data_IF_354128878370
#
_entry.id   IF_354128878370
#
_cell.length_a   1.000
_cell.length_b   1.000
_cell.length_c   1.000
_cell.angle_alpha   90.00
_cell.angle_beta   90.00
_cell.angle_gamma   90.00
#
_symmetry.space_group_name_H-M   'P 1'
#
loop_
_entity.id
_entity.type
_entity.pdbx_description
1 polymer ?
#
# COMPACT_ATOMS: atom_id res chain seq x y z
N UNK A 1 -15.79 10.73 -29.55
CA UNK A 1 -17.15 11.30 -30.14
C UNK A 1 -18.34 11.76 -29.64
N UNK A 2 -19.19 12.65 -29.59
CA UNK A 2 -20.09 13.16 -28.54
C UNK A 2 -21.50 13.77 -29.41
N UNK A 3 -22.57 13.71 -28.41
CA UNK A 3 -23.53 14.07 -28.50
C UNK A 3 -24.26 14.50 -27.52
N UNK A 4 -25.15 15.81 -28.40
CA UNK A 4 -25.24 16.42 -26.94
C UNK A 4 -26.89 17.01 -27.18
N UNK A 5 -27.89 16.47 -28.14
CA UNK A 5 -29.20 16.68 -28.14
C UNK A 5 -30.12 15.62 -26.96
N UNK A 6 -31.41 16.21 -26.83
CA UNK A 6 -31.21 15.68 -25.31
C UNK A 6 -32.59 14.17 -25.07
N UNK A 7 -32.51 14.15 -26.94
CA UNK A 7 -33.21 12.43 -27.28
C UNK A 7 -31.93 11.54 -28.26
N UNK A 8 -30.98 12.46 -28.48
CA UNK A 8 -30.00 11.89 -29.23
C UNK A 8 -29.64 10.69 -28.91
N UNK A 9 -29.21 9.68 -30.45
CA UNK A 9 -28.79 8.50 -30.54
C UNK A 9 -27.25 8.45 -30.16
N UNK A 10 -26.70 8.31 -29.86
CA UNK A 10 -25.05 7.28 -30.50
C UNK A 10 -24.65 6.06 -30.62
N UNK A 11 -25.10 5.84 -32.08
CA UNK A 11 -24.86 4.04 -32.29
C UNK A 11 -23.91 4.06 -32.65
N UNK A 12 -22.74 2.82 -32.46
CA UNK A 12 -22.04 2.29 -32.91
C UNK A 12 -22.27 1.25 -33.69
N UNK A 13 -21.97 0.38 -34.92
CA UNK A 13 -22.14 -0.97 -35.17
C UNK A 13 -21.32 -1.26 -36.11
N UNK A 14 -20.43 -2.27 -35.85
CA UNK A 14 -19.48 -2.91 -36.25
C UNK A 14 -20.13 -4.76 -36.94
N UNK A 15 -19.88 -5.27 -38.44
CA UNK A 15 -20.53 -6.46 -38.53
C UNK A 15 -19.21 -7.42 -38.07
N UNK A 16 -17.84 -6.61 -37.30
CA UNK A 16 -17.34 -8.02 -37.04
C UNK A 16 -16.51 -7.40 -35.09
N UNK A 17 -15.58 -6.83 -35.03
CA UNK A 17 -15.01 -6.10 -33.47
C UNK A 17 -15.17 -4.66 -33.78
N UNK A 18 -15.27 -3.70 -32.36
CA UNK A 18 -15.38 -2.71 -31.93
C UNK A 18 -14.59 -2.46 -31.28
N UNK A 19 -13.21 -1.83 -31.25
CA UNK A 19 -12.30 -1.22 -31.18
C UNK A 19 -12.07 0.00 -30.28
N UNK A 20 -12.04 0.36 -29.08
CA UNK A 20 -12.23 1.90 -28.24
C UNK A 20 -10.36 1.43 -27.55
N UNK A 21 -9.83 2.50 -28.13
CA UNK A 21 -8.44 2.64 -27.11
C UNK A 21 -8.32 4.28 -26.51
N UNK A 22 -8.31 3.80 -25.27
CA UNK A 22 -8.20 5.54 -24.74
C UNK A 22 -9.31 6.40 -25.52
N UNK A 23 -10.54 5.77 -25.84
CA UNK A 23 -11.75 6.70 -26.49
C UNK A 23 -12.57 7.33 -25.89
N UNK A 24 -13.28 8.03 -26.00
CA UNK A 24 -13.97 9.03 -25.38
C UNK A 24 -15.49 8.65 -26.26
N UNK A 25 -16.56 8.04 -25.86
CA UNK A 25 -18.01 8.15 -26.39
C UNK A 25 -18.91 8.36 -25.10
N UNK A 26 -19.28 10.02 -25.30
CA UNK A 26 -19.95 10.88 -24.74
C UNK A 26 -21.80 11.04 -25.44
N UNK A 27 -22.26 11.03 -24.46
CA UNK A 27 -24.12 11.42 -24.87
C UNK A 27 -24.02 12.28 -24.03
N UNK A 28 -24.15 13.82 -23.98
CA UNK A 28 -24.59 14.75 -23.08
C UNK A 28 -26.00 15.05 -22.65
N UNK A 29 -27.27 14.30 -24.19
CA UNK A 29 -28.79 14.83 -23.93
C UNK A 29 -29.39 13.92 -22.78
N UNK A 30 -30.63 14.78 -22.71
CA UNK A 30 -30.70 14.31 -21.15
C UNK A 30 -31.70 12.68 -20.67
N UNK A 31 -32.39 12.39 -22.43
CA UNK A 31 -32.98 10.85 -22.44
C UNK A 31 -31.24 10.23 -23.44
N UNK A 32 -30.59 11.01 -23.70
CA UNK A 32 -29.34 10.74 -24.91
C UNK A 32 -28.98 8.75 -24.60
N UNK A 33 -29.28 7.99 -25.37
CA UNK A 33 -28.71 6.49 -25.60
C UNK A 33 -27.01 6.56 -26.64
N UNK A 34 -26.56 5.55 -25.89
CA UNK A 34 -25.31 5.10 -26.46
C UNK A 34 -25.72 3.46 -26.60
N UNK A 35 -25.70 3.43 -27.78
CA UNK A 35 -25.42 1.80 -28.14
C UNK A 35 -24.17 1.29 -29.08
N UNK A 36 -23.14 0.39 -28.64
CA UNK A 36 -22.34 -0.04 -29.10
C UNK A 36 -22.66 -2.06 -29.33
N UNK A 37 -22.60 -2.01 -30.81
CA UNK A 37 -23.04 -3.28 -31.08
C UNK A 37 -21.69 -4.10 -31.87
N UNK A 38 -20.80 -4.80 -31.80
CA UNK A 38 -20.41 -5.71 -32.53
C UNK A 38 -20.72 -7.14 -32.80
N UNK A 39 -20.32 -7.54 -33.51
CA UNK A 39 -20.09 -8.42 -34.73
C UNK A 39 -19.74 -9.93 -33.63
N UNK A 40 -18.61 -9.74 -33.31
CA UNK A 40 -17.64 -10.28 -32.48
C UNK A 40 -17.14 -9.71 -31.22
N UNK A 41 -16.50 -9.31 -30.89
CA UNK A 41 -15.82 -8.23 -30.02
C UNK A 41 -16.06 -6.38 -29.56
N UNK A 42 -16.12 -6.71 -28.40
CA UNK A 42 -16.59 -4.97 -27.98
C UNK A 42 -15.01 -4.92 -27.26
N UNK A 43 -13.63 -4.37 -27.91
CA UNK A 43 -12.53 -4.12 -27.16
C UNK A 43 -12.81 -2.68 -26.39
N UNK A 44 -12.55 -2.45 -25.05
CA UNK A 44 -12.06 -1.38 -24.64
C UNK A 44 -10.97 -1.47 -23.44
N UNK A 45 -9.96 -1.07 -24.80
CA UNK A 45 -8.58 -1.01 -24.41
C UNK A 45 -8.18 -0.01 -23.74
N UNK A 46 -6.75 -0.01 -23.28
CA UNK A 46 -5.81 0.72 -22.86
C UNK A 46 -4.96 2.22 -23.98
N UNK A 47 -4.73 2.91 -23.84
CA UNK A 47 -3.57 3.60 -24.01
C UNK A 47 -2.45 4.13 -22.45
N UNK A 48 -1.29 3.26 -22.72
CA UNK A 48 0.14 3.30 -21.96
C UNK A 48 0.25 4.81 -22.22
N UNK A 49 0.06 5.94 -20.99
CA UNK A 49 1.47 7.03 -21.02
C UNK A 49 2.40 6.76 -20.26
N UNK A 50 3.41 7.65 -20.96
CA UNK A 50 4.61 7.80 -19.69
C UNK A 50 5.44 9.07 -19.29
N UNK A 51 5.83 9.29 -18.31
CA UNK A 51 6.18 10.68 -18.12
C UNK A 51 7.36 9.95 -17.67
N UNK A 52 9.04 10.68 -18.06
CA UNK A 52 10.04 10.67 -17.98
C UNK A 52 10.27 12.03 -17.03
N UNK A 53 10.89 12.30 -16.14
CA UNK A 53 12.04 13.65 -15.65
C UNK A 53 13.23 12.76 -14.63
N UNK A 54 14.52 13.47 -15.47
CA UNK A 54 16.07 12.99 -15.10
C UNK A 54 16.53 14.61 -14.56
N UNK A 55 17.27 14.81 -13.69
CA UNK A 55 17.57 15.54 -13.33
C UNK A 55 18.86 15.02 -12.55
N UNK A 56 20.01 15.58 -13.02
CA UNK A 56 21.44 15.11 -12.79
C UNK A 56 22.36 16.15 -12.64
N UNK A 57 22.55 16.90 -11.20
CA UNK A 57 23.38 17.87 -10.98
C UNK A 57 25.09 17.38 -11.19
N UNK A 58 25.10 16.57 -10.47
CA UNK A 58 26.61 15.95 -10.52
C UNK A 58 26.56 14.34 -10.33
N UNK A 59 27.65 13.48 -10.53
CA UNK A 59 27.87 12.13 -10.31
C UNK A 59 27.20 11.15 -9.07
N UNK A 60 27.30 12.37 -8.04
CA UNK A 60 26.82 11.73 -6.83
C UNK A 60 25.46 12.42 -6.52
N UNK A 61 25.18 13.17 -7.25
CA UNK A 61 23.70 14.24 -6.91
C UNK A 61 22.73 14.49 -8.32
N UNK A 62 21.44 13.06 -8.22
CA UNK A 62 20.45 13.42 -9.12
C UNK A 62 19.44 12.53 -8.63
N UNK A 63 18.44 13.06 -9.24
CA UNK A 63 16.82 12.54 -8.97
C UNK A 63 16.50 11.87 -10.55
N UNK A 64 15.83 10.43 -10.64
CA UNK A 64 15.28 10.15 -12.21
C UNK A 64 13.57 9.93 -11.41
N UNK A 65 12.87 10.36 -12.17
CA UNK A 65 11.54 10.21 -11.93
C UNK A 65 10.51 9.61 -13.54
N UNK A 66 9.98 8.22 -13.36
CA UNK A 66 9.26 7.94 -14.56
C UNK A 66 8.05 7.73 -14.04
N UNK A 67 7.02 8.05 -14.32
CA UNK A 67 5.51 7.16 -14.15
C UNK A 67 5.00 6.98 -15.55
N UNK A 68 3.92 6.18 -15.54
CA UNK A 68 3.43 5.15 -16.38
C UNK A 68 1.87 5.07 -15.81
N UNK A 69 0.91 5.33 -17.05
CA UNK A 69 -0.29 5.49 -16.49
C UNK A 69 -0.74 5.06 -17.45
N UNK A 70 -1.99 3.75 -17.70
CA UNK A 70 -2.80 2.97 -18.16
C UNK A 70 -4.18 3.61 -18.57
N UNK A 71 -4.50 4.18 -19.53
CA UNK A 71 -5.73 5.35 -19.98
C UNK A 71 -6.79 4.68 -20.94
N UNK A 72 -7.80 4.38 -20.03
CA UNK A 72 -8.69 3.19 -20.32
C UNK A 72 -9.61 4.36 -20.94
N UNK A 73 -10.75 3.43 -22.08
CA UNK A 73 -12.21 4.21 -23.18
C UNK A 73 -12.94 4.20 -22.02
N UNK A 74 -14.19 5.92 -22.50
CA UNK A 74 -14.84 6.45 -20.89
C UNK A 74 -16.03 6.40 -22.43
N UNK A 75 -17.38 5.62 -21.29
CA UNK A 75 -18.64 5.89 -22.46
C UNK A 75 -19.38 6.33 -21.26
N UNK A 76 -20.01 7.45 -21.23
CA UNK A 76 -20.62 8.28 -20.23
C UNK A 76 -22.24 8.82 -21.59
N UNK A 77 -23.40 8.38 -20.89
CA UNK A 77 -24.51 8.67 -21.47
C UNK A 77 -25.37 9.38 -19.93
N UNK A 78 -26.04 10.72 -20.44
CA UNK A 78 -27.56 11.04 -19.51
C UNK A 78 -28.52 10.54 -19.32
N UNK A 79 -28.74 9.22 -20.61
CA UNK A 79 -29.84 8.30 -20.52
C UNK A 79 -28.90 6.96 -20.33
N UNK A 80 -29.37 6.23 -20.79
CA UNK A 80 -29.35 4.75 -21.44
C UNK A 80 -27.88 3.98 -22.23
N UNK A 81 -27.20 3.44 -21.70
CA UNK A 81 -26.12 2.72 -22.70
C UNK A 81 -26.47 1.42 -22.41
N UNK A 82 -26.00 1.20 -23.82
CA UNK A 82 -26.35 -0.61 -24.74
C UNK A 82 -25.23 -1.28 -25.19
N UNK A 83 -24.48 -1.82 -24.59
CA UNK A 83 -23.52 -2.19 -25.15
C UNK A 83 -23.25 -4.02 -25.47
N UNK A 84 -23.39 -4.65 -26.69
CA UNK A 84 -23.55 -5.87 -27.20
C UNK A 84 -22.30 -6.09 -27.87
N UNK A 85 -21.76 -7.18 -27.63
CA UNK A 85 -20.66 -8.13 -27.99
C UNK A 85 -21.28 -9.49 -28.57
N UNK A 86 -21.29 -10.07 -29.69
CA UNK A 86 -21.97 -11.43 -30.37
C UNK A 86 -20.97 -12.51 -29.74
N UNK A 87 -19.40 -12.57 -29.07
CA UNK A 87 -18.59 -13.00 -28.73
C UNK A 87 -17.75 -12.49 -27.29
N UNK A 88 -17.04 -11.40 -27.11
CA UNK A 88 -16.72 -11.25 -26.04
C UNK A 88 -16.87 -9.92 -26.40
N UNK A 89 -16.66 -9.11 -24.16
CA UNK A 89 -16.61 -7.63 -24.00
C UNK A 89 -15.66 -7.81 -22.94
N UNK A 90 -14.54 -6.83 -23.68
CA UNK A 90 -13.31 -6.97 -22.84
C UNK A 90 -13.33 -5.58 -22.39
N UNK A 91 -12.92 -5.06 -21.53
CA UNK A 91 -12.90 -3.93 -20.89
C UNK A 91 -11.34 -3.99 -19.81
N UNK A 92 -10.37 -2.73 -19.83
CA UNK A 92 -9.35 -2.54 -18.91
C UNK A 92 -9.38 -1.19 -18.88
N UNK A 93 -9.50 -1.03 -17.59
CA UNK A 93 -9.08 0.71 -16.92
C UNK A 93 -10.30 1.15 -17.65
N UNK A 94 -11.52 0.85 -18.06
CA UNK A 94 -12.42 1.22 -19.22
C UNK A 94 -13.47 1.81 -17.84
N UNK A 95 -13.91 3.28 -18.17
CA UNK A 95 -14.93 3.95 -17.27
C UNK A 95 -16.38 4.14 -17.93
N UNK A 96 -17.44 3.56 -17.88
CA UNK A 96 -18.47 3.34 -18.34
C UNK A 96 -19.89 3.62 -17.11
N UNK A 97 -20.47 5.20 -17.81
CA UNK A 97 -21.34 5.71 -16.87
C UNK A 97 -22.78 6.18 -17.52
N UNK A 98 -23.80 5.22 -17.43
CA UNK A 98 -25.09 5.66 -17.60
C UNK A 98 -25.80 6.63 -16.37
N UNK A 99 -26.81 7.47 -16.47
CA UNK A 99 -27.07 7.97 -15.56
C UNK A 99 -28.26 7.16 -15.34
N UNK A 100 -28.85 6.31 -16.00
CA UNK A 100 -30.24 5.74 -16.56
C UNK A 100 -29.34 4.00 -16.53
N UNK A 101 -30.45 3.01 -17.39
CA UNK A 101 -29.61 2.00 -17.28
C UNK A 101 -28.85 1.69 -18.18
N UNK A 102 -27.44 0.95 -17.27
CA UNK A 102 -26.44 0.41 -18.09
C UNK A 102 -26.77 -1.34 -18.41
N UNK A 103 -27.17 -1.62 -19.55
CA UNK A 103 -26.84 -3.02 -20.52
C UNK A 103 -25.42 -3.64 -20.97
N UNK A 104 -25.18 -4.36 -20.61
CA UNK A 104 -24.07 -4.90 -21.13
C UNK A 104 -24.10 -6.77 -21.43
N UNK A 105 -23.87 -7.17 -22.62
CA UNK A 105 -24.67 -8.40 -23.17
C UNK A 105 -23.23 -9.02 -23.88
N UNK A 106 -22.94 -9.94 -23.88
CA UNK A 106 -22.04 -11.24 -24.55
C UNK A 106 -21.93 -12.22 -24.62
N UNK A 107 -22.26 -12.93 -26.13
CA UNK A 107 -22.50 -14.18 -26.08
C UNK A 107 -21.48 -15.14 -25.38
N UNK A 108 -20.44 -14.73 -25.04
CA UNK A 108 -19.14 -15.40 -24.68
C UNK A 108 -18.78 -14.97 -23.15
N UNK A 109 -18.20 -14.17 -23.42
CA UNK A 109 -17.60 -13.59 -21.96
C UNK A 109 -17.68 -12.36 -21.58
N UNK A 110 -17.77 -11.63 -20.26
CA UNK A 110 -17.66 -10.41 -20.44
C UNK A 110 -16.45 -9.94 -18.94
N UNK A 111 -15.39 -9.12 -19.26
CA UNK A 111 -14.12 -8.91 -18.74
C UNK A 111 -13.82 -7.47 -18.36
N UNK A 112 -14.18 -7.00 -17.06
CA UNK A 112 -13.76 -6.33 -16.79
C UNK A 112 -12.34 -6.22 -15.71
N UNK A 113 -11.44 -6.13 -15.93
CA UNK A 113 -10.18 -5.99 -16.23
C UNK A 113 -9.55 -4.65 -15.64
N UNK A 114 -8.41 -4.43 -14.41
CA UNK A 114 -7.50 -3.55 -13.79
C UNK A 114 -6.50 -2.93 -15.80
N UNK A 115 -6.36 -1.84 -15.68
CA UNK A 115 -5.14 -1.65 -15.97
C UNK A 115 -4.30 -1.40 -14.55
N UNK A 116 -3.29 -0.66 -15.30
CA UNK A 116 -1.91 -0.06 -14.56
C UNK A 116 -1.58 1.27 -14.17
N UNK A 117 -1.44 1.96 -12.77
CA UNK A 117 -0.37 3.21 -12.90
C UNK A 117 0.86 3.03 -12.14
N UNK A 118 1.69 3.12 -12.66
CA UNK A 118 3.51 3.10 -12.02
C UNK A 118 4.17 3.76 -12.01
N UNK A 119 4.49 3.85 -10.70
CA UNK A 119 5.85 4.70 -11.09
C UNK A 119 6.66 4.24 -9.97
N UNK A 120 8.29 5.29 -10.84
CA UNK A 120 9.29 4.96 -9.70
C UNK A 120 10.31 6.29 -9.96
N UNK A 121 11.09 6.30 -8.21
CA UNK A 121 11.40 7.76 -7.87
C UNK A 121 12.99 6.98 -7.09
N UNK A 122 14.20 7.36 -7.59
CA UNK A 122 15.24 7.30 -7.50
C UNK A 122 16.18 8.75 -7.08
N UNK A 123 16.30 8.63 -5.85
CA UNK A 123 17.26 9.91 -5.61
C UNK A 123 18.28 9.40 -5.10
N UNK A 124 19.14 10.38 -5.06
CA UNK A 124 20.81 10.00 -5.03
C UNK A 124 21.67 11.16 -4.30
N UNK A 125 21.62 11.38 -3.11
CA UNK A 125 22.70 12.81 -2.73
C UNK A 125 23.60 12.63 -1.60
N UNK A 126 24.68 13.04 -2.34
CA UNK A 126 26.05 12.70 -1.04
C UNK A 126 26.77 14.48 -1.05
N UNK A 127 26.67 14.43 0.17
CA UNK A 127 27.61 16.05 0.82
C UNK A 127 28.93 15.77 1.37
N UNK A 128 29.03 16.40 1.47
CA UNK A 128 31.22 16.67 1.89
C UNK A 128 31.10 17.59 2.95
N UNK A 129 31.69 17.94 4.42
CA UNK A 129 32.19 18.92 4.45
C UNK A 129 33.71 18.80 5.26
N UNK A 130 34.54 20.02 5.33
CA UNK A 130 35.97 19.51 5.81
C UNK A 130 36.27 21.07 6.55
N UNK A 131 36.57 20.40 8.21
CA UNK A 131 37.07 21.60 9.02
C UNK A 131 38.44 21.11 9.18
N UNK A 132 39.01 22.61 10.26
CA UNK A 132 40.62 22.30 10.38
C UNK A 132 41.69 21.02 10.98
N UNK A 133 40.55 20.03 11.71
CA UNK A 133 40.48 18.89 12.17
C UNK A 133 39.67 17.35 11.94
N UNK A 134 38.68 18.00 11.15
CA UNK A 134 37.66 16.52 10.66
C UNK A 134 37.32 17.17 9.84
N UNK A 135 36.68 15.71 9.17
CA UNK A 135 36.07 15.68 7.93
C UNK A 135 34.97 14.63 7.99
N UNK A 136 33.47 15.10 7.53
CA UNK A 136 32.26 14.24 7.38
C UNK A 136 32.02 14.39 6.20
N UNK A 137 31.23 13.24 5.72
CA UNK A 137 30.37 12.81 4.51
C UNK A 137 29.08 12.35 4.82
N UNK A 138 27.85 13.25 4.17
CA UNK A 138 26.82 11.88 4.47
C UNK A 138 25.80 11.82 2.90
N UNK A 139 25.84 10.34 3.04
CA UNK A 139 25.46 9.55 1.33
C UNK A 139 24.16 9.39 1.80
N UNK A 140 23.20 9.43 0.85
CA UNK A 140 21.54 8.90 1.19
C UNK A 140 21.36 8.48 -0.51
N UNK A 141 20.49 6.99 -0.28
CA UNK A 141 20.06 6.71 -2.06
C UNK A 141 18.42 6.10 -1.15
N UNK A 142 17.72 7.04 -2.32
CA UNK A 142 15.92 6.46 -1.76
C UNK A 142 15.86 6.28 -3.37
N UNK A 143 14.86 4.94 -3.18
CA UNK A 143 14.17 4.48 -4.18
C UNK A 143 13.25 3.94 -3.92
N UNK A 144 11.90 4.28 -4.69
CA UNK A 144 10.63 3.97 -4.50
C UNK A 144 10.31 3.06 -6.44
N UNK A 145 9.28 2.35 -6.21
CA UNK A 145 8.67 1.63 -6.94
C UNK A 145 7.40 1.08 -6.82
N UNK A 146 6.42 1.84 -7.14
CA UNK A 146 4.99 1.59 -7.08
C UNK A 146 4.21 1.20 -8.58
N UNK A 147 3.19 0.35 -7.94
CA UNK A 147 2.37 -0.73 -8.97
C UNK A 147 0.93 -0.13 -8.58
N UNK A 148 -0.03 0.33 -8.90
CA UNK A 148 -1.39 0.54 -8.28
C UNK A 148 -2.21 0.14 -10.05
N UNK A 149 -3.44 -0.35 -9.11
CA UNK A 149 -3.96 -1.36 -10.20
C UNK A 149 -5.21 -0.40 -10.63
N UNK A 150 -6.01 -0.05 -11.76
CA UNK A 150 -6.52 0.76 -12.35
C UNK A 150 -7.86 0.09 -12.71
N UNK A 151 -8.93 -0.21 -12.34
CA UNK A 151 -9.79 -1.02 -12.19
C UNK A 151 -11.26 -0.37 -13.41
N UNK A 152 -11.64 -1.33 -14.25
CA UNK A 152 -12.54 -0.65 -15.17
C UNK A 152 -13.85 -0.79 -14.29
N UNK A 153 -14.46 0.41 -14.20
CA UNK A 153 -15.70 0.82 -13.51
C UNK A 153 -17.28 0.53 -14.52
N UNK A 154 -18.58 -0.24 -14.53
CA UNK A 154 -19.69 0.50 -15.33
C UNK A 154 -20.40 0.45 -14.14
N UNK A 155 -21.53 1.70 -14.52
CA UNK A 155 -22.27 2.28 -13.20
C UNK A 155 -23.39 2.81 -13.69
N UNK A 156 -24.59 2.79 -13.55
CA UNK A 156 -25.59 3.15 -13.68
C UNK A 156 -26.97 3.52 -12.79
N UNK A 157 -27.95 3.56 -13.03
CA UNK A 157 -29.42 3.84 -12.37
C UNK A 157 -29.39 2.22 -11.80
N UNK A 158 -29.60 1.15 -12.95
CA UNK A 158 -29.64 -0.09 -12.92
C UNK A 158 -28.59 -0.48 -13.55
N UNK A 159 -28.21 -1.84 -13.16
CA UNK A 159 -26.64 -2.13 -14.31
C UNK A 159 -27.11 -3.81 -14.20
N UNK A 160 -26.92 -4.15 -15.62
CA UNK A 160 -27.25 -5.99 -16.13
C UNK A 160 -26.38 -6.12 -16.78
N UNK A 161 -25.35 -6.71 -16.35
CA UNK A 161 -24.11 -7.52 -16.95
C UNK A 161 -24.85 -8.80 -17.38
N UNK A 162 -24.76 -9.46 -18.57
CA UNK A 162 -25.01 -10.64 -19.25
C UNK A 162 -23.83 -11.74 -19.85
N UNK A 163 -23.31 -12.35 -19.49
CA UNK A 163 -22.48 -13.18 -20.20
C UNK A 163 -22.82 -14.88 -20.71
N UNK A 164 -22.58 -14.97 -22.15
CA UNK A 164 -23.19 -16.09 -22.37
C UNK A 164 -22.71 -17.57 -21.21
N UNK A 165 -21.63 -17.02 -21.27
CA UNK A 165 -20.22 -18.54 -20.76
C UNK A 165 -19.94 -17.38 -18.95
N UNK A 166 -18.42 -17.17 -19.26
CA UNK A 166 -18.49 -16.61 -17.79
C UNK A 166 -18.05 -15.13 -17.70
N UNK A 167 -18.30 -14.43 -16.12
CA UNK A 167 -17.92 -13.49 -16.18
C UNK A 167 -16.99 -12.79 -15.45
N UNK A 168 -15.40 -12.39 -15.42
CA UNK A 168 -14.59 -11.98 -14.77
C UNK A 168 -14.50 -10.12 -14.28
N UNK A 169 -14.69 -10.04 -13.32
CA UNK A 169 -14.20 -8.62 -12.81
C UNK A 169 -13.10 -8.33 -11.94
N UNK A 170 -12.07 -7.79 -12.34
CA UNK A 170 -10.72 -7.96 -11.33
C UNK A 170 -10.24 -6.67 -10.73
N UNK A 171 -10.28 -6.38 -9.92
CA UNK A 171 -9.85 -5.08 -9.31
C UNK A 171 -10.91 -4.01 -9.55
N UNK A 172 -12.20 -3.91 -10.29
CA UNK A 172 -12.83 -3.07 -10.96
C UNK A 172 -13.90 -3.19 -9.83
N UNK A 173 -14.91 -1.85 -10.24
CA UNK A 173 -16.39 -1.71 -9.85
C UNK A 173 -17.51 -2.17 -10.82
N UNK A 174 -18.70 -2.78 -10.56
CA UNK A 174 -20.19 -2.65 -10.89
C UNK A 174 -21.12 -1.62 -9.83
N UNK A 175 -21.45 -1.07 -10.29
CA UNK A 175 -22.14 0.08 -9.05
C UNK A 175 -23.84 0.41 -9.74
N UNK A 176 -25.20 0.60 -9.20
CA UNK A 176 -26.06 0.42 -9.43
C UNK A 176 -27.25 1.18 -8.42
N UNK A 177 -27.94 2.61 -8.66
CA UNK A 177 -28.11 3.44 -7.60
C UNK A 177 -29.24 2.37 -7.27
N UNK A 178 -29.94 1.16 -8.16
CA UNK A 178 -31.50 1.14 -8.40
C UNK A 178 -30.33 -0.80 -8.49
N UNK A 179 -30.88 -1.56 -9.01
CA UNK A 179 -30.55 -3.04 -8.93
C UNK A 179 -29.49 -3.10 -9.96
N UNK A 180 -28.47 -4.16 -9.57
CA UNK A 180 -27.43 -4.70 -9.85
C UNK A 180 -27.66 -6.42 -10.10
N UNK A 181 -27.94 -6.63 -11.64
CA UNK A 181 -27.79 -8.05 -11.86
C UNK A 181 -26.81 -8.47 -12.68
N UNK A 182 -25.66 -9.70 -12.52
CA UNK A 182 -25.16 -9.84 -12.85
C UNK A 182 -25.21 -11.56 -13.17
N UNK A 183 -25.73 -11.70 -14.47
CA UNK A 183 -25.59 -13.44 -14.49
C UNK A 183 -24.85 -13.97 -15.87
N UNK A 184 -24.22 -14.80 -15.88
CA UNK A 184 -23.42 -15.77 -16.48
C UNK A 184 -23.70 -17.51 -16.79
N UNK A 185 -23.50 -18.06 -17.87
CA UNK A 185 -24.12 -19.18 -18.20
C UNK A 185 -23.34 -20.30 -17.56
N UNK A 186 -22.28 -19.98 -17.16
CA UNK A 186 -20.89 -20.71 -16.67
C UNK A 186 -20.64 -20.21 -15.17
N UNK A 187 -19.95 -19.26 -15.31
CA UNK A 187 -18.85 -18.88 -13.82
C UNK A 187 -18.92 -17.35 -14.00
N UNK A 188 -19.25 -16.87 -12.80
CA UNK A 188 -18.55 -15.27 -11.97
C UNK A 188 -17.78 -15.44 -11.12
N UNK A 189 -16.73 -14.83 -11.94
CA UNK A 189 -15.53 -14.68 -10.88
C UNK A 189 -15.10 -13.47 -10.27
N UNK A 190 -14.98 -12.82 -9.30
CA UNK A 190 -15.17 -11.69 -8.85
C UNK A 190 -13.60 -11.49 -8.32
N UNK A 191 -12.76 -10.89 -8.15
CA UNK A 191 -11.50 -10.83 -7.66
C UNK A 191 -10.70 -9.61 -7.52
N UNK A 192 -9.63 -9.63 -6.41
CA UNK A 192 -8.57 -8.53 -6.60
C UNK A 192 -7.84 -8.14 -8.00
N UNK A 193 -7.09 -7.23 -8.21
CA UNK A 193 -6.25 -6.88 -8.76
C UNK A 193 -4.68 -7.02 -7.78
N UNK A 194 -4.00 -7.26 -8.54
CA UNK A 194 -2.98 -7.34 -7.07
C UNK A 194 -1.87 -5.92 -7.35
N UNK A 195 -1.37 -5.22 -6.40
CA UNK A 195 -0.60 -4.17 -6.28
C UNK A 195 0.92 -4.43 -5.46
N UNK A 196 1.79 -3.97 -5.81
CA UNK A 196 3.05 -3.61 -5.62
C UNK A 196 3.36 -1.75 -4.97
N UNK A 197 4.70 -2.25 -3.72
CA UNK A 197 5.10 -1.48 -3.76
C UNK A 197 6.69 -1.94 -3.42
N UNK A 198 8.03 -1.32 -3.83
CA UNK A 198 8.96 -1.96 -3.37
C UNK A 198 9.33 -0.44 -2.80
N UNK A 199 10.57 -0.05 -1.71
CA UNK A 199 11.21 1.01 -1.44
C UNK A 199 12.37 0.69 -0.60
N UNK A 200 13.46 1.72 -1.09
CA UNK A 200 14.67 1.29 -0.12
C UNK A 200 15.33 2.61 0.28
N UNK A 201 15.28 2.66 1.56
CA UNK A 201 15.86 4.10 2.52
C UNK A 201 17.67 3.79 2.50
N UNK A 202 18.72 4.40 2.32
CA UNK A 202 19.91 4.18 2.65
C UNK A 202 20.42 5.33 3.07
N UNK A 203 21.11 5.52 4.40
CA UNK A 203 21.83 6.99 5.06
C UNK A 203 22.89 6.02 5.00
N UNK A 204 24.33 6.80 5.03
CA UNK A 204 25.45 6.57 5.15
C UNK A 204 26.37 7.65 5.90
N UNK A 205 26.52 7.92 6.95
CA UNK A 205 27.53 8.59 7.67
C UNK A 205 29.01 8.59 7.61
N UNK A 206 30.09 8.90 7.40
CA UNK A 206 31.73 9.06 7.18
C UNK A 206 31.84 10.45 8.13
N UNK A 207 32.71 9.98 8.97
CA UNK A 207 33.24 10.77 9.85
C UNK A 207 34.80 10.69 10.00
N UNK A 208 35.61 11.47 9.75
CA UNK A 208 37.30 11.37 10.28
C UNK A 208 38.32 12.31 10.55
N UNK A 209 39.08 11.80 11.57
CA UNK A 209 39.79 13.11 12.33
C UNK A 209 38.92 13.47 13.77
N UNK A 210 39.21 14.72 13.90
CA UNK A 210 38.86 14.90 15.85
C UNK A 210 37.31 15.09 16.09
N UNK A 211 36.80 14.02 16.93
CA UNK A 211 35.41 13.79 17.47
C UNK A 211 35.80 13.83 18.86
N UNK A 212 33.92 13.87 19.03
CA UNK A 212 34.01 13.74 20.57
C UNK A 212 33.77 11.87 21.11
N UNK A 213 34.21 11.79 22.23
CA UNK A 213 34.46 10.64 22.43
C UNK A 213 33.00 9.82 22.97
N UNK A 214 31.95 10.81 23.50
CA UNK A 214 30.88 10.51 23.52
C UNK A 214 30.78 10.76 25.48
N UNK A 215 31.65 11.47 26.08
CA UNK A 215 31.59 12.35 27.19
C UNK A 215 32.96 12.93 27.53
N UNK A 216 34.08 13.07 28.34
CA UNK A 216 34.84 14.13 28.67
C UNK A 216 35.70 13.75 27.95
N UNK A 217 36.70 13.61 26.85
CA UNK A 217 37.50 13.41 26.22
C UNK A 217 37.31 13.71 24.26
N UNK A 218 38.30 13.23 24.12
CA UNK A 218 38.39 13.24 22.30
C UNK A 218 39.15 11.98 21.51
N UNK A 219 38.51 11.72 20.18
CA UNK A 219 39.07 10.83 19.89
C UNK A 219 39.64 11.61 18.49
N UNK A 220 40.64 10.52 17.79
CA UNK A 220 41.14 10.40 16.53
C UNK A 220 41.24 9.49 15.81
N UNK A 221 40.37 9.53 14.86
CA UNK A 221 39.49 8.21 13.89
C UNK A 221 38.98 8.48 12.59
N UNK A 222 38.36 7.29 12.19
CA UNK A 222 37.54 7.04 11.68
C UNK A 222 36.06 6.10 12.21
N UNK A 223 34.89 6.78 11.66
CA UNK A 223 33.48 6.19 11.88
C UNK A 223 32.81 6.37 10.79
N UNK A 224 32.41 5.26 10.54
CA UNK A 224 30.83 5.11 9.48
C UNK A 224 29.77 3.83 10.08
N UNK A 225 28.77 4.57 9.96
CA UNK A 225 27.47 4.68 10.21
C UNK A 225 26.42 4.37 8.66
N UNK A 226 26.07 2.90 8.07
CA UNK A 226 25.21 2.73 7.17
C UNK A 226 23.64 2.23 7.97
N UNK A 227 22.58 2.86 7.49
CA UNK A 227 21.49 2.11 7.71
C UNK A 227 20.97 1.91 6.55
N UNK A 228 20.31 0.53 5.97
CA UNK A 228 19.91 0.50 5.05
C UNK A 228 18.32 -0.28 5.41
N UNK A 229 17.28 0.47 4.94
CA UNK A 229 15.85 -0.29 5.58
C UNK A 229 15.15 -0.51 3.45
N UNK A 230 14.78 -2.17 3.56
CA UNK A 230 14.33 -2.49 2.53
C UNK A 230 12.73 -2.48 2.93
N UNK A 231 12.19 -2.63 2.38
CA UNK A 231 10.58 -2.39 2.12
C UNK A 231 9.89 -3.02 1.08
N UNK A 232 9.16 -4.46 0.90
CA UNK A 232 8.69 -4.81 -0.74
C UNK A 232 6.76 -5.16 0.22
N UNK A 233 6.13 -5.32 -0.48
CA UNK A 233 4.62 -5.44 -0.28
C UNK A 233 3.57 -5.26 -1.36
N UNK A 234 3.44 -6.52 -1.40
CA UNK A 234 1.96 -7.17 -2.36
C UNK A 234 0.34 -6.30 -1.76
N UNK A 235 -0.14 -5.86 -2.23
CA UNK A 235 -1.62 -5.51 -1.58
C UNK A 235 -2.24 -5.85 -2.91
N UNK A 236 -3.94 -5.86 -2.44
CA UNK A 236 -4.79 -6.22 -3.09
C UNK A 236 -5.76 -5.30 -3.72
N UNK A 237 -6.33 -4.66 -4.79
CA UNK A 237 -7.12 -3.57 -4.89
C UNK A 237 -8.52 -5.13 -5.07
N UNK A 238 -9.41 -4.31 -3.96
CA UNK A 238 -10.79 -4.95 -4.17
C UNK A 238 -11.37 -4.88 -5.08
N UNK A 239 -12.07 -5.92 -5.59
CA UNK A 239 -13.49 -5.42 -6.93
C UNK A 239 -14.47 -5.48 -5.47
N UNK A 240 -15.31 -4.31 -6.15
CA UNK A 240 -16.76 -4.16 -5.93
C UNK A 240 -17.83 -4.03 -6.90
N UNK A 241 -18.89 -4.80 -6.02
CA UNK A 241 -20.30 -4.82 -6.93
C UNK A 241 -21.19 -4.49 -6.00
N UNK A 242 -22.09 -3.54 -6.10
CA UNK A 242 -22.98 -2.97 -5.41
C UNK A 242 -24.20 -2.13 -5.80
N UNK A 243 -25.18 -2.07 -5.24
CA UNK A 243 -26.97 -1.27 -5.54
C UNK A 243 -27.07 -0.65 -4.16
N UNK A 244 -26.92 0.62 -4.04
CA UNK A 244 -27.49 1.72 -3.06
C UNK A 244 -28.37 1.62 -2.67
N UNK A 245 -29.70 1.58 -3.25
CA UNK A 245 -30.72 1.06 -2.37
C UNK A 245 -31.59 -0.21 -3.05
N UNK A 246 -31.05 -0.56 -4.18
CA UNK A 246 -32.07 -2.18 -4.85
C UNK A 246 -31.38 -3.08 -4.26
N UNK A 247 -31.77 -4.17 -5.20
CA UNK A 247 -30.79 -5.66 -4.92
C UNK A 247 -29.53 -5.65 -5.83
N UNK A 248 -28.86 -6.63 -5.01
CA UNK A 248 -27.57 -6.89 -5.94
C UNK A 248 -27.96 -8.69 -5.83
N UNK A 249 -27.89 -9.09 -7.32
CA UNK A 249 -28.29 -10.31 -7.87
C UNK A 249 -26.78 -10.80 -8.68
N UNK A 250 -26.71 -12.11 -8.02
CA UNK A 250 -25.46 -12.82 -9.19
C UNK A 250 -25.72 -14.28 -8.87
N UNK A 251 -25.99 -14.52 -10.60
CA UNK A 251 -25.80 -16.02 -10.75
C UNK A 251 -25.46 -16.20 -11.80
N UNK A 252 -24.92 -17.64 -11.19
CA UNK A 252 -23.65 -18.47 -11.87
C UNK A 252 -24.68 -19.51 -12.52
N UNK A 253 -24.49 -20.00 -14.09
CA UNK A 253 -25.12 -21.03 -13.81
C UNK A 253 -24.01 -22.82 -13.87
N UNK A 254 -22.64 -22.21 -12.76
CA UNK A 254 -21.87 -23.19 -12.57
C UNK A 254 -21.28 -22.78 -11.34
N UNK A 255 -20.43 -22.08 -11.36
CA UNK A 255 -19.64 -21.69 -9.78
C UNK A 255 -19.58 -20.09 -10.04
N UNK A 256 -20.30 -19.38 -8.76
CA UNK A 256 -19.57 -18.54 -8.24
C UNK A 256 -18.71 -17.79 -7.30
N UNK A 257 -17.48 -17.41 -7.61
CA UNK A 257 -16.31 -17.12 -6.45
C UNK A 257 -16.13 -15.56 -6.23
N UNK A 258 -16.37 -15.27 -5.21
CA UNK A 258 -15.73 -13.97 -4.77
C UNK A 258 -14.66 -13.80 -3.85
N UNK A 259 -13.18 -13.64 -4.06
CA UNK A 259 -12.09 -13.37 -3.45
C UNK A 259 -11.49 -11.81 -3.12
N UNK A 260 -11.31 -11.62 -1.96
CA UNK A 260 -10.87 -10.11 -1.57
C UNK A 260 -11.69 -9.36 -1.93
N UNK A 261 -12.86 -9.13 -2.39
CA UNK A 261 -14.05 -8.36 -3.06
C UNK A 261 -14.95 -7.96 -2.03
N UNK A 262 -15.81 -7.11 -2.19
CA UNK A 262 -16.99 -6.52 -1.62
C UNK A 262 -17.92 -7.09 -2.67
N UNK A 263 -19.40 -7.26 -1.91
CA UNK A 263 -20.71 -6.81 -2.78
C UNK A 263 -21.10 -6.48 -1.04
N UNK A 264 -22.26 -5.69 -2.21
CA UNK A 264 -23.04 -4.57 -0.88
C UNK A 264 -24.56 -4.60 -1.93
N UNK A 265 -25.67 -4.51 -1.06
CA UNK A 265 -27.05 -4.36 -1.60
C UNK A 265 -27.64 -3.44 -0.33
N UNK A 266 -28.31 -2.81 -1.32
CA UNK A 266 -29.06 -1.74 -0.06
C UNK A 266 -30.45 -2.50 0.35
N UNK A 267 -30.73 -3.27 -0.17
CA UNK A 267 -31.52 -4.31 -0.06
C UNK A 267 -31.40 -5.68 -0.33
N UNK A 268 -31.95 -6.64 -0.99
CA UNK A 268 -31.44 -7.85 -0.65
C UNK A 268 -29.92 -7.81 -1.83
N UNK A 269 -29.73 -9.38 -1.02
CA UNK A 269 -28.40 -9.78 -1.47
C UNK A 269 -28.41 -11.73 -2.16
N UNK A 270 -28.77 -11.49 -3.76
CA UNK A 270 -28.92 -12.78 -4.20
C UNK A 270 -27.97 -13.32 -4.67
N UNK A 271 -27.18 -14.60 -3.95
CA UNK A 271 -25.56 -15.23 -4.73
C UNK A 271 -25.97 -16.44 -5.31
N UNK A 272 -26.23 -17.14 -6.54
CA UNK A 272 -26.44 -18.20 -6.65
C UNK A 272 -25.49 -18.69 -8.04
N UNK A 273 -25.31 -20.43 -7.63
CA UNK A 273 -24.59 -21.13 -8.73
C UNK A 273 -25.03 -22.60 -8.02
N UNK A 274 -23.75 -23.72 -9.01
CA UNK A 274 -24.20 -24.95 -8.38
C UNK A 274 -22.77 -24.97 -7.31
N UNK A 275 -21.57 -24.39 -6.92
CA UNK A 275 -20.80 -23.83 -6.24
C UNK A 275 -20.82 -22.69 -6.00
N UNK A 276 -21.20 -22.05 -4.69
CA UNK A 276 -20.51 -20.87 -4.30
C UNK A 276 -19.07 -20.46 -3.33
N UNK A 277 -18.22 -19.85 -3.76
CA UNK A 277 -17.15 -19.78 -3.02
C UNK A 277 -16.65 -18.28 -2.75
N UNK A 278 -16.50 -17.44 -1.25
CA UNK A 278 -16.57 -16.65 -0.73
C UNK A 278 -14.80 -16.70 -0.16
N UNK A 279 -13.64 -15.99 -0.51
CA UNK A 279 -12.27 -16.02 0.16
C UNK A 279 -11.88 -15.28 0.39
N UNK A 280 -11.24 -15.15 0.84
CA UNK A 280 -10.23 -13.86 1.26
C UNK A 280 -9.00 -14.03 0.24
N UNK A 281 -8.36 -13.11 0.00
CA UNK A 281 -7.15 -12.90 -0.79
C UNK A 281 -6.00 -12.55 0.23
N UNK A 282 -4.47 -12.63 -0.19
CA UNK A 282 -3.64 -12.20 0.61
C UNK A 282 -2.63 -11.57 0.33
N UNK A 283 -2.48 -10.55 1.20
CA UNK A 283 -1.24 -9.52 0.77
C UNK A 283 -0.11 -9.79 1.97
N UNK A 284 0.81 -9.56 1.00
CA UNK A 284 2.37 -9.70 1.68
C UNK A 284 2.85 -8.58 2.38
N UNK A 285 3.84 -8.55 3.03
CA UNK A 285 4.45 -7.41 3.15
C UNK A 285 6.40 -7.84 4.41
N UNK A 286 7.54 -7.58 3.48
CA UNK A 286 8.59 -7.71 4.69
C UNK A 286 9.29 -6.69 4.46
N UNK A 287 9.75 -6.60 5.39
CA UNK A 287 10.95 -4.94 5.92
C UNK A 287 12.05 -6.10 6.47
N UNK A 288 13.10 -5.23 5.48
CA UNK A 288 14.60 -5.91 6.14
C UNK A 288 15.21 -4.22 6.53
N UNK A 289 15.35 -4.57 7.67
CA UNK A 289 16.98 -3.18 8.34
C UNK A 289 18.24 -3.61 8.32
N UNK A 290 18.87 -2.94 8.11
CA UNK A 290 20.61 -3.42 8.23
C UNK A 290 21.08 -1.94 8.68
N UNK A 291 21.29 -2.09 9.74
CA UNK A 291 22.08 -1.16 10.28
C UNK A 291 24.08 -1.74 10.44
N UNK A 292 25.36 -1.27 10.03
CA UNK A 292 26.09 -1.33 9.72
C UNK A 292 27.34 0.10 10.44
N UNK A 293 27.88 -0.72 11.24
CA UNK A 293 28.02 0.16 12.08
C UNK A 293 30.41 0.00 12.19
N UNK A 294 31.17 0.85 11.47
CA UNK A 294 32.91 1.05 11.70
C UNK A 294 33.41 1.93 12.37
N UNK A 295 34.15 1.79 13.33
CA UNK A 295 34.61 2.36 14.24
C UNK A 295 36.45 2.55 14.02
N UNK A 296 37.27 2.86 13.83
CA UNK A 296 38.74 2.64 14.46
C UNK A 296 39.69 4.08 14.84
N UNK A 297 40.12 4.34 16.01
CA UNK A 297 40.66 5.28 16.38
C UNK A 297 41.46 5.32 17.61
N UNK A 298 42.18 6.26 17.92
CA UNK A 298 42.94 6.53 19.53
C UNK A 298 41.29 7.27 19.99
N UNK A 299 41.54 7.09 21.09
CA UNK A 299 40.86 8.28 21.94
C UNK A 299 41.25 8.30 23.66
N UNK A 300 41.28 9.08 23.59
CA UNK A 300 41.76 10.10 25.13
C UNK A 300 40.34 10.19 25.77
N UNK A 301 40.32 9.91 27.31
CA UNK A 301 39.03 9.85 27.92
C UNK A 301 39.79 9.94 29.59
N UNK A 302 38.92 10.73 29.94
CA UNK A 302 38.85 10.57 31.34
C UNK A 302 37.70 9.51 31.89
N UNK A 303 38.51 8.56 32.77
CA UNK A 303 37.91 7.65 33.57
C UNK A 303 37.88 7.81 35.30
N UNK A 304 36.41 8.06 35.28
CA UNK A 304 35.97 7.98 36.94
C UNK A 304 34.88 7.28 36.82
N UNK A 305 34.78 6.58 38.39
CA UNK A 305 33.70 5.54 38.84
C UNK A 305 32.78 6.45 39.13
N UNK A 306 31.85 6.78 38.44
CA UNK A 306 30.49 7.52 39.25
C UNK A 306 30.20 6.62 40.27
N UNK A 307 30.23 7.33 41.46
CA UNK A 307 29.46 7.25 42.23
C UNK A 307 28.22 7.85 42.13
N UNK A 308 26.74 7.34 42.64
CA UNK A 308 25.34 7.88 41.75
C UNK A 308 25.23 9.26 42.65
N UNK A 309 25.89 10.65 40.93
CA UNK A 309 25.34 11.89 40.80
C UNK A 309 25.28 12.31 39.66
N UNK A 310 24.39 12.16 38.91
CA UNK A 310 24.00 13.28 37.91
C UNK A 310 24.78 12.97 36.54
N UNK A 311 23.86 12.74 35.96
CA UNK A 311 23.73 12.47 33.80
C UNK A 311 22.81 14.49 33.60
N UNK A 312 22.58 15.51 34.61
CA UNK A 312 21.27 16.36 34.25
C UNK A 312 22.03 17.27 34.37
N UNK A 313 23.58 17.68 34.02
CA UNK A 313 23.37 18.89 33.74
C UNK A 313 23.92 20.10 32.36
N UNK A 314 23.48 19.62 31.14
CA UNK A 314 23.39 19.35 29.89
C UNK A 314 21.82 19.90 29.54
N UNK A 315 20.76 19.22 29.37
CA UNK A 315 19.54 19.09 29.09
C UNK A 315 19.41 20.59 29.88
N UNK A 316 19.68 21.11 31.20
CA UNK A 316 18.93 22.18 31.91
C UNK A 316 19.60 23.30 31.40
N UNK A 317 20.79 23.72 31.26
CA UNK A 317 21.26 25.23 30.16
C UNK A 317 20.57 25.31 29.52
N UNK A 318 19.96 24.73 28.52
CA UNK A 318 18.82 25.01 27.27
C UNK A 318 17.63 25.24 27.80
N UNK A 319 17.25 25.06 28.67
CA UNK A 319 15.86 25.19 28.97
C UNK A 319 15.70 26.66 30.05
N UNK A 320 17.12 26.75 30.35
CA UNK A 320 17.21 28.37 30.91
C UNK A 320 16.99 29.73 30.22
N UNK A 321 17.07 28.95 28.41
CA UNK A 321 17.46 30.32 27.70
C UNK A 321 15.80 30.34 27.27
N UNK A 322 15.16 30.31 28.19
CA UNK A 322 13.42 30.97 27.29
C UNK A 322 12.16 30.81 28.63
N UNK A 323 12.70 31.47 29.62
CA UNK A 323 11.97 31.84 30.47
C UNK A 323 11.96 33.17 31.40
N UNK A 324 11.30 34.24 31.13
CA UNK A 324 12.00 35.59 31.17
C UNK A 324 12.30 35.90 32.70
N UNK A 325 11.45 34.98 33.81
CA UNK A 325 11.01 35.11 34.78
C UNK A 325 12.65 34.58 35.89
N UNK A 326 13.32 35.68 36.49
CA UNK A 326 14.11 35.60 37.52
C UNK A 326 13.83 34.90 38.93
N UNK A 327 12.38 35.07 39.22
CA UNK A 327 12.31 34.73 40.29
C UNK A 327 11.79 32.87 40.20
N UNK A 328 11.86 32.45 39.14
CA UNK A 328 11.71 30.96 39.36
C UNK A 328 13.04 30.22 39.20
N UNK A 329 14.34 30.87 39.05
CA UNK A 329 15.40 30.12 38.67
C UNK A 329 15.93 30.08 40.33
N UNK A 330 15.63 31.18 41.32
CA UNK A 330 16.03 31.04 42.78
C UNK A 330 15.33 30.28 43.55
N UNK A 331 13.88 29.55 42.47
CA UNK A 331 13.20 28.14 43.55
C UNK A 331 13.45 27.17 43.41
N UNK A 332 14.32 26.96 41.89
CA UNK A 332 15.06 25.78 41.34
C UNK A 332 16.73 25.72 42.21
N UNK A 333 17.03 26.51 42.04
CA UNK A 333 18.70 26.90 43.55
C UNK A 333 18.60 26.02 44.21
N UNK A 334 17.19 26.63 45.19
CA UNK A 334 16.99 26.17 46.73
C UNK A 334 16.48 24.91 46.96
N UNK A 335 16.74 23.91 46.24
CA UNK A 335 16.03 22.90 45.77
C UNK A 335 17.06 21.98 46.04
N UNK A 336 18.33 22.28 45.59
CA UNK A 336 19.81 21.62 45.22
C UNK A 336 20.50 21.66 46.78
N UNK A 337 19.94 22.41 47.64
CA UNK A 337 21.15 22.86 49.00
C UNK A 337 20.88 21.76 49.85
N UNK A 338 19.38 21.01 49.53
CA UNK A 338 18.93 20.05 51.02
C UNK A 338 19.37 18.30 50.41
N UNK A 339 20.67 17.84 49.96
CA UNK A 339 21.17 16.98 49.66
C UNK A 339 22.79 17.44 50.55
N UNK A 340 22.67 17.96 51.52
CA UNK A 340 24.24 17.65 52.05
C UNK A 340 23.79 16.06 53.04
N UNK A 341 24.27 15.15 51.99
CA UNK A 341 24.16 13.50 53.26
C UNK A 341 25.59 13.47 53.05
N UNK A 342 26.28 13.37 53.81
CA UNK A 342 27.57 13.08 55.21
C UNK A 342 28.92 13.24 54.19
N UNK A 343 29.42 13.74 54.87
CA UNK A 343 31.26 14.57 54.49
C UNK A 343 32.02 13.33 55.02
N UNK A 344 31.84 11.84 54.21
CA UNK A 344 32.92 11.01 54.80
C UNK A 344 34.23 11.40 54.24
N UNK A 345 35.14 11.80 54.80
CA UNK A 345 36.26 12.51 53.70
C UNK A 345 37.20 10.87 54.12
N UNK A 346 36.86 10.23 53.54
CA UNK A 346 38.06 8.89 52.38
C UNK A 346 37.19 8.20 51.59
N UNK A 347 37.13 9.24 50.52
CA UNK A 347 37.28 8.48 49.48
C UNK A 347 38.34 9.02 47.92
N UNK A 348 38.86 8.31 47.79
CA UNK A 348 40.15 8.84 46.95
C UNK A 348 38.95 8.32 45.33
N UNK A 349 38.60 9.43 45.46
CA UNK A 349 38.29 9.69 43.99
C UNK A 349 39.76 10.19 42.92
N UNK A 350 40.18 9.30 42.33
CA UNK A 350 41.29 9.07 41.34
C UNK A 350 40.17 9.06 39.60
N UNK A 351 40.94 10.96 39.47
CA UNK A 351 40.36 10.89 37.73
C UNK A 351 41.33 10.52 37.28
N UNK A 352 40.86 9.26 36.32
CA UNK A 352 41.92 8.52 35.79
C UNK A 352 42.00 9.03 34.66
N UNK A 353 43.41 8.27 33.45
CA UNK A 353 43.18 9.08 32.04
C UNK A 353 43.84 7.70 31.50
N UNK A 354 42.35 7.43 30.91
CA UNK A 354 42.58 6.63 29.70
C UNK A 354 43.21 7.00 28.42
N UNK A 355 43.69 6.02 27.79
CA UNK A 355 44.39 6.31 25.88
C UNK A 355 44.37 4.67 25.79
N UNK A 356 43.21 4.65 24.62
CA UNK A 356 42.45 3.83 24.22
C UNK A 356 42.93 3.73 22.48
N UNK A 357 43.73 2.66 21.75
CA UNK A 357 43.71 2.39 20.08
C UNK A 357 42.62 1.09 20.02
N UNK A 358 41.75 1.47 19.14
CA UNK A 358 40.69 0.31 18.76
C UNK A 358 40.18 0.32 17.38
N UNK A 359 39.73 -0.51 17.38
CA UNK A 359 38.99 -0.95 15.81
C UNK A 359 37.91 -1.92 16.16
N UNK A 360 36.52 -1.33 15.80
CA UNK A 360 35.21 -2.21 16.30
C UNK A 360 34.48 -2.17 14.54
N UNK A 361 33.69 -3.35 14.42
CA UNK A 361 32.60 -3.24 13.57
C UNK A 361 31.68 -4.08 13.87
N UNK A 362 30.88 -3.96 13.35
CA UNK A 362 29.30 -4.21 14.11
C UNK A 362 28.23 -4.33 12.94
N UNK A 363 27.24 -5.60 12.44
CA UNK A 363 26.34 -5.38 11.70
C UNK A 363 25.24 -6.11 12.19
N UNK A 364 24.12 -5.46 12.25
CA UNK A 364 22.66 -6.27 12.31
C UNK A 364 21.81 -6.23 11.79
N UNK A 365 21.47 -7.12 11.13
CA UNK A 365 19.95 -7.60 10.17
C UNK A 365 19.12 -7.95 11.17
N UNK A 366 17.56 -6.96 10.26
CA UNK A 366 16.73 -7.76 11.11
C UNK A 366 15.09 -7.72 9.63
N UNK A 367 14.61 -8.97 9.69
CA UNK A 367 13.86 -8.81 8.82
C UNK A 367 12.52 -9.50 9.26
N UNK A 368 11.08 -8.56 9.15
CA UNK A 368 9.69 -8.65 9.38
C UNK A 368 9.20 -9.48 8.22
N UNK A 369 8.81 -10.19 8.16
CA UNK A 369 7.61 -10.83 7.19
C UNK A 369 6.16 -10.87 7.86
N UNK A 370 5.35 -10.70 6.92
CA UNK A 370 3.47 -10.52 7.16
C UNK A 370 2.67 -11.20 6.44
N UNK A 371 2.02 -11.62 6.12
CA UNK A 371 1.17 -12.30 5.30
C UNK A 371 -0.53 -11.35 6.36
N UNK A 372 -1.06 -11.12 5.80
CA UNK A 372 -2.13 -10.71 6.10
C UNK A 372 -3.46 -11.19 4.85
N UNK A 373 -4.63 -12.00 5.38
CA UNK A 373 -5.92 -12.22 4.94
C UNK A 373 -6.50 -10.85 4.43
N UNK A 374 -6.89 -10.59 3.37
CA UNK A 374 -7.86 -9.69 2.94
C UNK A 374 -9.52 -10.43 2.42
N UNK A 375 -10.42 -10.10 3.68
CA UNK A 375 -11.46 -10.86 3.64
C UNK A 375 -12.19 -10.14 2.59
N UNK A 376 -13.31 -11.20 2.03
CA UNK A 376 -14.42 -11.08 1.22
C UNK A 376 -15.90 -10.01 1.90
N UNK A 377 -16.28 -9.06 1.76
CA UNK A 377 -17.55 -8.47 2.07
C UNK A 377 -18.33 -8.76 1.48
N UNK A 378 -19.59 -9.15 2.52
CA UNK A 378 -21.03 -9.94 1.45
C UNK A 378 -21.93 -8.42 2.46
N UNK A 379 -22.32 -7.81 2.05
CA UNK A 379 -23.79 -6.89 2.97
C UNK A 379 -25.19 -6.67 2.29
N UNK A 380 -26.04 -6.82 3.31
CA UNK A 380 -27.47 -7.07 2.38
C UNK A 380 -28.13 -5.69 3.74
N UNK A 381 -28.59 -4.64 2.93
CA UNK A 381 -29.54 -4.22 3.57
C UNK A 381 -30.88 -4.70 4.17
N UNK A 382 -31.37 -5.81 3.76
CA UNK A 382 -32.34 -6.66 4.36
C UNK A 382 -31.77 -8.16 4.48
N UNK A 383 -31.77 -8.95 3.42
CA UNK A 383 -31.34 -10.22 3.85
C UNK A 383 -30.25 -10.61 2.75
N UNK A 384 -29.71 -11.29 2.97
CA UNK A 384 -28.79 -12.42 2.14
C UNK A 384 -29.27 -13.97 1.67
N UNK A 385 -28.87 -14.17 0.49
CA UNK A 385 -29.76 -15.37 -0.14
C UNK A 385 -28.17 -15.96 -0.37
N UNK A 386 -27.71 -16.56 -0.40
CA UNK A 386 -26.54 -17.43 -1.21
C UNK A 386 -27.64 -19.44 -1.43
N UNK A 387 -27.25 -19.59 -2.22
CA UNK A 387 -27.92 -21.11 -3.24
C UNK A 387 -27.05 -21.74 -3.42
N UNK A 388 -26.40 -22.94 -3.08
CA UNK A 388 -25.64 -23.40 -4.16
C UNK A 388 -26.43 -24.99 -4.56
N UNK A 389 -26.99 -24.99 -5.74
CA UNK A 389 -27.68 -25.87 -5.98
C UNK A 389 -27.24 -27.34 -6.88
N UNK A 390 -25.68 -27.85 -6.66
CA UNK A 390 -25.71 -28.58 -6.86
C UNK A 390 -23.89 -29.31 -6.25
N UNK A 391 -23.46 -28.53 -5.22
CA UNK A 391 -22.70 -28.58 -4.52
C UNK A 391 -22.42 -27.67 -3.71
N UNK A 392 -21.11 -27.20 -3.05
CA UNK A 392 -21.12 -26.49 -1.72
C UNK A 392 -20.93 -25.24 -1.55
N UNK A 393 -21.46 -24.75 -0.03
CA UNK A 393 -21.05 -23.08 -0.15
C UNK A 393 -19.61 -23.26 0.75
N UNK A 394 -18.79 -22.69 0.13
CA UNK A 394 -17.59 -22.49 0.84
C UNK A 394 -17.32 -21.02 1.03
N UNK A 395 -17.50 -20.45 2.73
CA UNK A 395 -17.02 -19.21 2.67
C UNK A 395 -15.31 -19.07 3.69
N UNK A 396 -14.38 -18.69 3.61
CA UNK A 396 -12.93 -18.80 3.77
C UNK A 396 -12.56 -17.65 4.13
N UNK A 397 -12.18 -16.79 5.45
CA UNK A 397 -12.08 -15.53 5.73
C UNK A 397 -13.02 -14.04 5.12
N UNK A 398 -14.33 -14.78 5.06
CA UNK A 398 -15.44 -13.66 4.70
C UNK A 398 -16.05 -13.31 5.67
N UNK A 399 -16.80 -11.89 5.74
CA UNK A 399 -17.76 -11.31 6.22
C UNK A 399 -18.77 -11.79 5.74
N UNK A 400 -19.98 -12.02 6.60
CA UNK A 400 -21.43 -12.04 5.84
C UNK A 400 -22.32 -11.47 6.60
N UNK A 401 -23.14 -10.31 6.40
CA UNK A 401 -23.91 -9.19 7.06
C UNK A 401 -25.19 -9.03 6.29
N UNK A 402 -26.29 -8.89 7.26
CA UNK A 402 -27.73 -8.65 6.72
C UNK A 402 -28.27 -8.08 8.07
N UNK A 403 -29.14 -7.23 7.69
CA UNK A 403 -29.85 -6.09 8.68
C UNK A 403 -31.37 -7.26 9.18
N UNK A 404 -31.84 -8.21 8.39
CA UNK A 404 -32.48 -9.37 9.00
C UNK A 404 -32.34 -10.48 8.72
N UNK A 405 -32.37 -11.49 7.88
CA UNK A 405 -31.81 -12.74 7.67
C UNK A 405 -31.23 -13.11 6.65
N UNK A 406 -29.65 -13.96 7.36
CA UNK A 406 -28.42 -14.68 6.15
C UNK A 406 -29.31 -15.80 6.20
N UNK A 407 -29.48 -16.28 4.77
CA UNK A 407 -30.22 -17.88 4.38
C UNK A 407 -28.82 -18.36 3.85
N UNK A 408 -28.70 -19.76 3.99
CA UNK A 408 -27.40 -20.29 3.07
C UNK A 408 -27.87 -21.74 3.09
N UNK A 409 -27.74 -21.74 1.73
CA UNK A 409 -28.51 -23.19 1.27
C UNK A 409 -27.75 -23.57 0.07
N UNK A 410 -27.26 -25.09 0.43
CA UNK A 410 -26.08 -26.05 -0.16
C UNK A 410 -26.90 -27.39 -0.51
N UNK A 411 -26.75 -27.81 -1.82
CA UNK A 411 -26.91 -29.09 -1.92
C UNK A 411 -26.38 -30.20 -0.92
N UNK A 412 -25.02 -30.18 -1.14
CA UNK A 412 -24.24 -30.65 -0.17
C UNK A 412 -23.46 -30.08 1.10
N UNK A 413 -22.44 -29.63 1.32
CA UNK A 413 -21.71 -29.03 2.29
C UNK A 413 -21.94 -27.60 2.85
N UNK A 414 -21.58 -27.24 3.83
CA UNK A 414 -22.05 -25.75 4.18
C UNK A 414 -20.53 -25.44 4.84
N UNK A 415 -19.26 -25.01 4.39
CA UNK A 415 -18.10 -25.03 5.14
C UNK A 415 -17.80 -23.27 5.58
N UNK A 416 -17.38 -22.96 6.52
CA UNK A 416 -17.35 -21.48 7.07
C UNK A 416 -15.66 -21.38 7.88
N UNK A 417 -15.03 -20.99 7.34
CA UNK A 417 -13.43 -21.32 7.65
C UNK A 417 -12.90 -20.08 7.58
N UNK A 418 -11.60 -19.82 9.03
CA UNK A 418 -11.31 -18.27 8.82
C UNK A 418 -10.20 -18.25 7.95
N UNK A 419 -9.60 -16.98 7.39
CA UNK A 419 -8.01 -16.99 6.94
C UNK A 419 -7.30 -16.53 8.33
N UNK A 420 -6.05 -16.85 7.56
CA UNK A 420 -4.75 -17.14 8.62
C UNK A 420 -3.92 -15.87 8.49
N UNK A 421 -4.26 -15.04 9.79
CA UNK A 421 -2.73 -14.10 9.51
C UNK A 421 -1.29 -14.62 10.08
N UNK A 422 -0.35 -14.10 9.60
CA UNK A 422 1.30 -14.64 9.93
C UNK A 422 1.63 -13.45 10.31
N UNK A 423 2.96 -13.59 11.24
CA UNK A 423 3.83 -12.58 11.04
C UNK A 423 5.63 -13.41 11.44
N UNK A 424 6.35 -13.45 11.17
CA UNK A 424 7.84 -13.75 11.71
C UNK A 424 8.64 -13.14 11.46
N UNK A 425 9.78 -12.91 12.41
CA UNK A 425 10.40 -11.62 12.62
C UNK A 425 11.81 -12.43 13.11
N UNK A 426 12.62 -12.70 11.68
CA UNK A 426 14.79 -12.96 12.33
C UNK A 426 15.31 -12.09 12.24
N UNK A 427 16.11 -12.14 13.28
CA UNK A 427 17.29 -11.00 13.62
C UNK A 427 18.76 -11.71 13.59
N UNK A 428 19.83 -11.32 12.97
CA UNK A 428 21.44 -11.44 12.78
C UNK A 428 22.37 -10.32 13.99
N UNK A 429 23.31 -10.73 14.39
CA UNK A 429 24.37 -10.22 14.86
C UNK A 429 25.16 -10.44 14.79
N UNK A 430 26.48 -9.51 14.41
CA UNK A 430 27.79 -9.95 14.03
C UNK A 430 28.26 -8.89 14.76
N UNK A 431 29.22 -9.14 15.29
CA UNK A 431 30.69 -8.05 15.48
C UNK A 431 31.98 -8.82 16.24
N UNK A 432 32.77 -7.64 15.42
CA UNK A 432 33.98 -7.91 15.11
C UNK A 432 34.75 -6.61 15.50
N UNK A 433 36.03 -6.78 16.28
CA UNK A 433 37.11 -5.53 17.35
C UNK A 433 38.12 -6.05 18.44
N UNK A 434 39.04 -5.17 18.50
CA UNK A 434 40.10 -5.50 19.11
C UNK A 434 40.43 -3.90 19.82
N UNK A 435 40.77 -4.16 20.91
CA UNK A 435 41.40 -2.45 21.42
C UNK A 435 42.60 -2.90 22.22
N UNK A 436 43.16 -1.87 22.40
CA UNK A 436 44.97 -2.08 23.32
C UNK A 436 44.57 -0.37 24.08
N UNK A 437 44.84 -0.13 25.38
CA UNK A 437 44.75 0.51 25.93
C UNK A 437 45.36 0.89 27.20
N UNK A 438 45.95 2.08 27.82
CA UNK A 438 46.15 2.14 29.28
C UNK A 438 45.76 3.27 29.79
N UNK A 439 45.10 2.95 31.24
CA UNK A 439 45.02 3.33 32.09
C UNK A 439 45.90 3.40 33.36
N UNK A 440 45.83 5.45 33.74
CA UNK A 440 46.81 5.99 34.79
C UNK A 440 45.67 6.23 35.63
N UNK A 441 45.32 5.95 36.80
CA UNK A 441 44.64 6.46 38.27
C UNK A 441 45.06 6.32 39.31
#
# INVERSE_FOLDING_TARGET
MYVQNDKGELTLAAGKDINLTASQVINAGTDGTVRLSAGNNLNLTTLTTTETLNSDWDSNNYRHYSAREDIGSQIVANGQITLRAGQDLNAVAASITAQQGLQAQAGNDINLLSGQSAYSLTEHSKQSSRGLFSAQSSERHDSIQDQAATGSTFSGDSVALNAGNDLRISGGAVAGTQDVALTAGRDITVVTARENHQETHLREEKKSGLMGSGGIGFSIGQASRKRTTDSEGDSEKASTIGSERGDATLIAGNALTIRGSDVVAGQDLTLRGKAVTISAAQSRQTQRQTDEQKQSGLTLALSGTVGSALNTAVQTAQTAKSTEDDRLQALQAGRLAEAEGDKDANNNNVVGVSISLGSQSSKSEQTTEQHIAQGSSLNAGRNLAMTATGDDILVQGGELRAAQDVTLNAARDINLLSAQNSQHTQGSNQSKGGSIGLSLG
#
